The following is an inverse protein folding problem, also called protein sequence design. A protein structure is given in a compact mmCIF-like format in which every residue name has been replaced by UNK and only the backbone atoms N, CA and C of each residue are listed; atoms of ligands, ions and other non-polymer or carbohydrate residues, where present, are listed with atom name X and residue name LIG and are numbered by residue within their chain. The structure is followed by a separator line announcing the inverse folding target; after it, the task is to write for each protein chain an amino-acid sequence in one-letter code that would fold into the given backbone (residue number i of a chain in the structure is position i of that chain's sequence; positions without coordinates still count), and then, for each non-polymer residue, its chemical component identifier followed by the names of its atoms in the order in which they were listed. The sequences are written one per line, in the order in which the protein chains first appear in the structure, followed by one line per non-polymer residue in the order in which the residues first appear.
data_IF_132362354812
#
_entry.id   IF_132362354812
#
_cell.length_a   1.000
_cell.length_b   1.000
_cell.length_c   1.000
_cell.angle_alpha   90.00
_cell.angle_beta   90.00
_cell.angle_gamma   90.00
#
_symmetry.space_group_name_H-M   'P 1'
#
loop_
_entity.id
_entity.type
_entity.pdbx_description
1 polymer ?
#
# COMPACT_ATOMS: atom_id res chain seq x y z
N UNK A 1 -35.80 14.71 -18.24
CA UNK A 1 -35.98 13.60 -17.39
C UNK A 1 -34.75 14.49 -16.12
N UNK A 2 -35.47 15.07 -15.55
CA UNK A 2 -34.78 15.74 -13.91
C UNK A 2 -34.16 14.46 -13.70
N UNK A 3 -32.79 14.20 -12.82
CA UNK A 3 -32.49 13.43 -11.92
C UNK A 3 -33.05 13.42 -10.50
N UNK A 4 -33.84 12.43 -10.26
CA UNK A 4 -33.48 12.17 -8.56
C UNK A 4 -32.56 12.53 -7.83
N UNK A 5 -33.07 13.37 -6.54
CA UNK A 5 -32.31 13.74 -5.80
C UNK A 5 -31.41 12.47 -4.97
N UNK A 6 -31.87 11.52 -5.20
CA UNK A 6 -31.05 10.43 -4.73
C UNK A 6 -29.80 9.81 -5.50
N UNK A 7 -30.21 9.87 -7.25
CA UNK A 7 -29.16 10.11 -8.15
C UNK A 7 -28.37 10.98 -7.52
N UNK A 8 -28.64 12.45 -7.82
CA UNK A 8 -27.46 13.31 -7.53
C UNK A 8 -26.89 13.16 -6.27
N UNK A 9 -27.71 12.98 -5.36
CA UNK A 9 -26.28 12.54 -4.07
C UNK A 9 -25.65 11.34 -4.12
N UNK A 10 -26.01 10.35 -4.63
CA UNK A 10 -24.82 9.34 -5.65
C UNK A 10 -23.89 9.75 -6.37
N UNK A 11 -24.18 10.26 -7.16
CA UNK A 11 -23.26 11.34 -7.72
C UNK A 11 -22.30 12.18 -7.06
N UNK A 12 -22.45 12.58 -5.39
CA UNK A 12 -21.50 13.64 -5.08
C UNK A 12 -21.23 12.31 -4.05
N UNK A 13 -21.19 11.57 -3.51
CA UNK A 13 -20.90 10.15 -2.90
C UNK A 13 -19.42 9.78 -3.83
N UNK A 14 -19.84 9.53 -5.17
CA UNK A 14 -19.14 8.67 -5.51
C UNK A 14 -17.43 9.83 -6.19
N UNK A 15 -18.06 11.10 -6.59
CA UNK A 15 -17.10 12.03 -6.87
C UNK A 15 -15.94 12.11 -5.54
N UNK A 16 -16.51 11.94 -4.13
CA UNK A 16 -15.94 12.25 -2.83
C UNK A 16 -14.97 10.56 -2.81
N UNK A 17 -15.05 10.06 -3.70
CA UNK A 17 -14.77 8.18 -3.15
C UNK A 17 -14.02 8.52 -4.13
N UNK A 18 -13.71 8.77 -5.70
CA UNK A 18 -12.44 8.88 -6.63
C UNK A 18 -11.61 10.12 -5.37
N UNK A 19 -12.10 11.41 -5.10
CA UNK A 19 -11.02 11.98 -4.02
C UNK A 19 -10.50 11.27 -3.18
N UNK A 20 -11.16 10.16 -2.19
CA UNK A 20 -10.56 9.75 -1.08
C UNK A 20 -9.49 8.36 -1.79
N UNK A 21 -9.42 7.87 -2.56
CA UNK A 21 -8.65 7.31 -3.69
C UNK A 21 -7.66 8.08 -4.27
N UNK A 22 -7.69 9.34 -4.58
CA UNK A 22 -6.23 10.00 -5.03
C UNK A 22 -5.53 10.35 -3.61
N UNK A 23 -6.49 10.74 -2.89
CA UNK A 23 -5.58 11.06 -1.56
C UNK A 23 -5.06 9.81 -0.91
N UNK A 24 -5.39 8.84 -1.00
CA UNK A 24 -4.74 7.84 -0.51
C UNK A 24 -3.71 7.27 -1.25
N UNK A 25 -4.13 7.68 -2.56
CA UNK A 25 -2.76 7.50 -3.50
C UNK A 25 -1.55 8.25 -3.45
N UNK A 26 -1.76 9.50 -3.10
CA UNK A 26 -0.70 10.45 -3.19
C UNK A 26 0.20 10.28 -1.84
N UNK A 27 -0.86 9.65 -0.75
CA UNK A 27 -0.25 9.64 0.41
C UNK A 27 0.70 8.37 0.45
N UNK A 28 0.31 7.32 -0.09
CA UNK A 28 0.80 6.00 -0.10
C UNK A 28 2.17 5.37 -1.40
N UNK A 29 2.21 6.28 -2.77
CA UNK A 29 2.88 5.72 -3.30
C UNK A 29 4.16 7.20 -3.64
N UNK A 30 4.03 7.66 -2.98
CA UNK A 30 5.23 8.77 -2.89
C UNK A 30 5.54 9.10 -4.23
N UNK A 31 5.05 9.70 -5.00
CA UNK A 31 5.63 9.97 -6.46
C UNK A 31 5.87 11.18 -6.19
N UNK A 32 7.60 11.08 -6.16
CA UNK A 32 8.76 11.83 -6.30
C UNK A 32 8.63 12.42 -7.00
N UNK A 33 8.38 12.54 -8.34
CA UNK A 33 8.98 12.81 -9.43
C UNK A 33 7.89 12.47 -10.62
N UNK A 34 6.87 13.42 -11.75
CA UNK A 34 6.87 12.55 -12.55
C UNK A 34 8.05 12.41 -13.45
N UNK A 35 8.68 11.25 -14.22
CA UNK A 35 9.79 11.21 -14.92
C UNK A 35 9.71 11.65 -16.67
N UNK A 36 8.74 12.17 -16.60
CA UNK A 36 8.27 12.79 -18.47
C UNK A 36 7.10 13.91 -17.88
N UNK A 37 7.46 14.81 -18.72
CA UNK A 37 6.25 15.70 -19.18
C UNK A 37 5.29 15.91 -19.73
N UNK A 38 5.30 14.89 -20.87
CA UNK A 38 4.08 14.55 -21.61
C UNK A 38 2.76 13.80 -20.80
N UNK A 39 1.58 14.40 -21.16
CA UNK A 39 0.22 13.90 -20.30
C UNK A 39 0.18 12.17 -20.40
N UNK A 40 0.79 11.67 -21.48
CA UNK A 40 0.88 10.05 -21.47
C UNK A 40 2.17 9.95 -21.01
N UNK A 41 3.19 10.50 -20.51
CA UNK A 41 4.00 9.87 -19.38
C UNK A 41 3.17 10.23 -18.08
N UNK A 42 2.28 10.88 -17.91
CA UNK A 42 2.01 11.00 -16.75
C UNK A 42 1.03 9.88 -16.41
N UNK A 43 -0.12 9.48 -17.31
CA UNK A 43 -1.16 8.79 -17.91
C UNK A 43 -0.15 7.33 -17.40
N UNK A 44 0.48 6.89 -18.23
CA UNK A 44 1.17 5.43 -18.20
C UNK A 44 1.56 5.28 -16.60
N UNK A 45 2.41 6.28 -15.97
CA UNK A 45 2.97 6.71 -14.14
C UNK A 45 2.18 5.82 -13.24
N UNK A 46 0.58 6.67 -13.85
CA UNK A 46 -0.57 6.56 -12.63
C UNK A 46 -1.04 5.58 -13.27
N UNK A 47 -0.89 4.52 -14.34
CA UNK A 47 -1.94 3.46 -14.60
C UNK A 47 -0.52 2.15 -13.97
N UNK A 48 0.56 2.30 -14.21
CA UNK A 48 1.60 1.70 -13.62
C UNK A 48 1.55 1.83 -11.89
N UNK A 49 1.23 2.36 -11.41
CA UNK A 49 0.83 2.77 -9.93
C UNK A 49 -0.50 1.97 -9.15
N UNK A 50 -1.32 2.41 -10.12
CA UNK A 50 -2.82 1.53 -10.30
C UNK A 50 -2.20 0.22 -10.38
N UNK A 51 -1.82 -0.39 -10.84
CA UNK A 51 -1.59 -1.93 -11.55
C UNK A 51 -0.62 -2.18 -10.00
N UNK A 52 0.62 -1.83 -9.60
CA UNK A 52 1.24 -2.12 -8.82
C UNK A 52 0.18 -2.22 -7.49
N UNK A 53 0.04 -1.16 -7.22
CA UNK A 53 -1.15 -1.42 -6.04
C UNK A 53 -2.47 -2.61 -6.11
N UNK A 54 -2.97 -3.01 -7.10
CA UNK A 54 -3.65 -3.82 -7.40
C UNK A 54 -3.03 -4.94 -6.96
N UNK A 55 -2.02 -5.29 -7.84
CA UNK A 55 -0.75 -6.62 -7.19
C UNK A 55 -0.63 -6.85 -6.09
N UNK A 56 -0.14 -5.71 -4.95
CA UNK A 56 0.06 -5.88 -3.95
C UNK A 56 -0.86 -6.51 -2.78
N UNK A 57 -2.52 -6.24 -3.50
CA UNK A 57 -3.46 -6.13 -2.84
C UNK A 57 -4.06 -7.70 -2.87
N UNK A 58 -3.69 -8.35 -4.14
CA UNK A 58 -3.77 -9.43 -4.42
C UNK A 58 -2.75 -10.08 -3.84
N UNK A 59 -1.99 -10.32 -3.46
CA UNK A 59 -0.71 -11.16 -3.07
C UNK A 59 -1.09 -11.06 -1.36
N UNK A 60 -1.79 -9.69 -1.01
CA UNK A 60 -2.30 -9.77 0.75
C UNK A 60 -3.45 -10.60 1.15
N UNK A 61 -3.88 -10.61 -0.32
CA UNK A 61 -5.54 -11.34 -0.02
C UNK A 61 -5.09 -13.11 -0.48
N UNK A 62 -4.41 -13.44 -1.25
CA UNK A 62 -3.94 -14.65 -1.45
C UNK A 62 -3.21 -15.02 -0.31
N UNK A 63 -2.76 -14.15 -0.21
CA UNK A 63 -1.25 -15.03 0.89
C UNK A 63 -2.29 -15.01 2.52
N UNK A 64 -3.01 -14.63 2.56
CA UNK A 64 -3.60 -14.00 3.72
C UNK A 64 -3.02 -13.40 5.30
N UNK A 65 -2.42 -12.23 4.56
CA UNK A 65 -1.63 -11.52 5.04
C UNK A 65 -2.40 -10.57 6.29
N UNK A 66 -1.86 -10.85 7.82
CA UNK A 66 -2.94 -9.65 8.64
C UNK A 66 -1.78 -8.56 8.94
N UNK A 67 -1.14 -7.97 7.26
CA UNK A 67 -0.54 -6.73 7.39
C UNK A 67 -1.50 -5.63 6.64
N UNK A 68 -0.94 -4.60 7.22
CA UNK A 68 -1.73 -3.82 6.30
C UNK A 68 -0.94 -3.61 4.47
N UNK A 69 -1.62 -3.24 3.12
CA UNK A 69 -1.53 -3.21 2.13
C UNK A 69 0.20 -2.28 1.73
N UNK A 70 0.25 -1.18 2.69
CA UNK A 70 1.36 -0.15 2.79
C UNK A 70 2.93 -1.04 3.31
N UNK A 71 2.69 -2.09 4.30
CA UNK A 71 3.53 -3.11 4.86
C UNK A 71 3.79 -3.84 3.60
N UNK A 72 3.10 -4.73 3.42
CA UNK A 72 3.27 -5.47 2.26
C UNK A 72 3.79 -4.72 1.05
N UNK A 73 3.87 -3.60 0.56
CA UNK A 73 4.33 -3.09 -0.68
C UNK A 73 5.99 -2.56 -0.13
N UNK A 74 5.98 -2.32 1.31
CA UNK A 74 7.44 -2.01 1.79
C UNK A 74 8.34 -2.87 1.66
N UNK A 75 8.04 -4.42 2.31
CA UNK A 75 8.13 -5.77 2.12
C UNK A 75 8.82 -6.05 0.96
N UNK A 76 8.19 -5.97 -0.33
CA UNK A 76 8.08 -6.44 -1.35
C UNK A 76 9.25 -5.24 -2.34
N UNK A 77 9.03 -4.07 -1.58
CA UNK A 77 10.17 -2.88 -2.27
C UNK A 77 11.66 -2.98 -1.88
N UNK A 78 11.57 -3.63 -0.48
CA UNK A 78 12.99 -3.88 0.00
C UNK A 78 13.51 -5.53 -0.50
N UNK A 79 13.01 -6.17 -1.02
CA UNK A 79 13.24 -7.58 -1.27
C UNK A 79 13.18 -7.40 -2.69
N UNK A 80 13.14 -6.35 -3.84
CA UNK A 80 12.92 -6.56 -5.02
C UNK A 80 13.54 -7.30 -5.85
N UNK A 81 15.09 -7.69 -5.35
CA UNK A 81 16.01 -8.55 -5.79
C UNK A 81 16.32 -10.08 -5.64
N UNK A 82 15.50 -10.06 -4.70
CA UNK A 82 14.81 -11.65 -3.78
C UNK A 82 14.32 -12.66 -4.37
N UNK A 83 14.80 -13.29 -4.59
CA UNK A 83 14.29 -14.74 -5.23
C UNK A 83 13.53 -15.89 -4.88
N UNK A 84 13.41 -15.52 -3.36
CA UNK A 84 12.51 -16.55 -1.85
C UNK A 84 11.49 -16.54 -2.61
N UNK A 85 10.36 -17.19 -2.20
CA UNK A 85 9.06 -17.30 -2.48
C UNK A 85 8.50 -16.94 -1.26
N UNK A 86 7.21 -15.45 -2.40
CA UNK A 86 6.74 -14.93 -1.69
C UNK A 86 6.19 -15.37 0.26
N UNK A 87 5.42 -16.52 -0.29
CA UNK A 87 4.88 -16.95 1.30
C UNK A 87 6.17 -17.21 2.12
N UNK A 88 7.23 -17.78 1.90
CA UNK A 88 8.95 -17.81 2.36
C UNK A 88 8.80 -16.02 3.17
N UNK A 89 9.33 -15.65 2.17
CA UNK A 89 9.74 -13.98 2.38
C UNK A 89 8.68 -13.57 3.38
N UNK A 90 7.36 -13.67 3.63
CA UNK A 90 6.74 -13.05 4.67
C UNK A 90 6.76 -13.38 5.80
N UNK A 91 6.60 -15.19 5.43
CA UNK A 91 6.79 -15.63 7.40
C UNK A 91 8.11 -15.28 7.91
N UNK A 92 9.45 -15.41 7.18
CA UNK A 92 10.80 -14.76 7.92
C UNK A 92 10.16 -13.16 8.36
N UNK A 93 9.46 -12.30 7.70
CA UNK A 93 9.33 -11.19 8.44
C UNK A 93 8.17 -11.20 9.53
N UNK A 94 7.16 -12.28 9.48
CA UNK A 94 6.56 -12.62 10.44
C UNK A 94 7.34 -12.68 11.78
N UNK A 95 8.43 -13.67 11.65
CA UNK A 95 9.11 -14.21 12.98
C UNK A 95 9.92 -13.42 13.69
N UNK A 96 10.35 -12.33 12.47
CA UNK A 96 11.57 -11.00 13.31
C UNK A 96 10.53 -9.93 13.80
N UNK A 97 9.44 -9.72 13.66
CA UNK A 97 8.21 -8.96 14.34
C UNK A 97 8.09 -9.61 15.92
N UNK A 98 7.58 -10.91 15.97
CA UNK A 98 7.59 -11.27 17.06
C UNK A 98 8.56 -11.29 18.14
N UNK A 99 10.25 -11.56 17.35
CA UNK A 99 11.36 -11.41 18.37
C UNK A 99 11.68 -9.92 18.67
N UNK A 100 10.95 -9.10 17.93
CA UNK A 100 11.21 -7.66 18.65
C UNK A 100 10.13 -7.28 19.58
N UNK A 101 8.84 -8.15 19.20
CA UNK A 101 7.81 -7.54 20.76
C UNK A 101 8.36 -8.58 21.63
N UNK A 102 8.88 -9.75 21.31
CA UNK A 102 9.22 -10.49 22.80
C UNK A 102 10.77 -10.06 23.57
N UNK A 103 11.60 -9.69 22.93
CA UNK A 103 13.30 -9.86 23.03
C UNK A 103 13.79 -8.80 23.78
N UNK A 104 13.13 -7.57 24.05
CA UNK A 104 14.12 -6.55 24.58
C UNK A 104 13.41 -6.56 25.57
N UNK A 105 13.49 -7.07 26.99
CA UNK A 105 13.71 -5.98 28.47
C UNK A 105 15.29 -5.88 28.19
N UNK A 106 15.43 -4.38 27.11
CA UNK A 106 16.92 -4.04 27.65
C UNK A 106 16.80 -4.10 29.46
N UNK A 107 18.00 -4.32 29.35
CA UNK A 107 18.42 -3.66 31.33
C UNK A 107 18.20 -1.94 31.18
N UNK A 108 17.53 -1.39 31.76
CA UNK A 108 17.38 -0.28 31.63
C UNK A 108 18.30 0.61 32.41
N UNK A 109 19.23 1.28 31.72
CA UNK A 109 20.54 2.12 32.00
C UNK A 109 20.28 2.60 33.43
N UNK A 110 19.12 2.72 34.01
CA UNK A 110 18.42 3.17 35.29
C UNK A 110 18.31 2.73 36.14
N UNK A 111 18.41 1.22 36.12
CA UNK A 111 18.08 0.50 37.36
C UNK A 111 19.37 0.44 38.37
N UNK A 112 19.06 1.29 38.66
CA UNK A 112 19.50 1.62 40.53
C UNK A 112 18.94 0.54 41.49
#
# INVERSE_FOLDING_TARGET
MEPSPLQVAELYKNGWQVELFFKWFKQHLKIKKFWGATENAARIQIYSAIITYCLVATIQYDLRLDRSTYEVLQVLSISLADKTLLSELFNKANSKNDKERSGYSEPNLFNF
#
